data_IF_066135568364
#
_entry.id   IF_066135568364
#
_cell.length_a   1.000
_cell.length_b   1.000
_cell.length_c   1.000
_cell.angle_alpha   90.00
_cell.angle_beta   90.00
_cell.angle_gamma   90.00
#
_symmetry.space_group_name_H-M   'P 1'
#
loop_
_entity.id
_entity.type
_entity.pdbx_description
1 polymer ?
#
# COMPACT_ATOMS: atom_id res chain seq x y z
N UNK A 1 -3.82 6.61 -30.25
CA UNK A 1 -4.58 7.75 -30.25
C UNK A 1 -6.22 7.85 -30.17
N UNK A 2 -6.84 8.65 -29.37
CA UNK A 2 -8.30 8.23 -29.16
C UNK A 2 -8.51 9.02 -30.02
N UNK A 3 -9.62 8.84 -30.81
CA UNK A 3 -10.19 9.13 -32.16
C UNK A 3 -11.34 10.32 -31.31
N UNK A 4 -11.15 11.34 -30.54
CA UNK A 4 -12.25 12.68 -30.75
C UNK A 4 -12.90 12.76 -31.73
N UNK A 5 -14.30 12.59 -31.84
CA UNK A 5 -15.86 13.42 -32.56
C UNK A 5 -15.96 14.34 -31.82
N UNK A 6 -17.00 14.96 -32.53
CA UNK A 6 -17.86 16.60 -32.40
C UNK A 6 -18.65 16.05 -31.01
N UNK A 7 -18.26 17.11 -29.92
CA UNK A 7 -19.26 16.71 -28.48
C UNK A 7 -18.44 15.98 -28.26
N UNK A 8 -17.37 15.56 -27.95
CA UNK A 8 -16.63 15.09 -27.13
C UNK A 8 -16.13 15.98 -26.52
N UNK A 9 -15.57 16.14 -24.86
CA UNK A 9 -14.83 16.96 -24.19
C UNK A 9 -13.25 16.78 -23.79
N UNK A 10 -12.33 17.88 -24.20
CA UNK A 10 -10.31 16.82 -23.90
C UNK A 10 -10.60 17.45 -22.81
N UNK A 11 -10.11 16.96 -21.91
CA UNK A 11 -9.53 17.22 -20.67
C UNK A 11 -8.09 17.68 -20.75
N UNK A 12 -7.43 18.74 -20.45
CA UNK A 12 -5.67 18.47 -20.99
C UNK A 12 -5.08 19.31 -19.53
N UNK A 13 -4.05 18.32 -18.89
CA UNK A 13 -3.13 18.97 -18.00
C UNK A 13 -1.73 19.19 -18.25
N UNK A 14 -1.32 19.79 -17.27
CA UNK A 14 0.09 20.54 -18.17
C UNK A 14 1.08 20.52 -16.93
N UNK A 15 2.13 20.05 -16.80
CA UNK A 15 2.50 19.98 -15.44
C UNK A 15 4.04 18.72 -15.28
N UNK A 16 4.86 18.73 -13.97
CA UNK A 16 5.30 18.06 -14.09
C UNK A 16 4.64 16.78 -13.14
N UNK A 17 5.13 15.36 -12.39
CA UNK A 17 5.05 14.28 -11.50
C UNK A 17 3.10 14.31 -11.02
N UNK A 18 2.95 15.26 -11.03
CA UNK A 18 1.42 15.44 -10.42
C UNK A 18 0.19 15.55 -11.02
N UNK A 19 0.41 15.59 -12.52
CA UNK A 19 -0.56 15.67 -13.63
C UNK A 19 -1.06 14.10 -13.90
N UNK A 20 -0.19 13.15 -13.29
CA UNK A 20 -1.02 11.82 -13.47
C UNK A 20 -1.60 11.40 -12.91
N UNK A 21 -1.64 11.34 -11.27
CA UNK A 21 -2.53 10.80 -10.36
C UNK A 21 -3.88 12.25 -10.88
N UNK A 22 -3.85 13.64 -10.90
CA UNK A 22 -4.67 14.61 -10.99
C UNK A 22 -6.03 14.34 -11.74
N UNK A 23 -5.56 13.41 -13.05
CA UNK A 23 -6.20 12.77 -14.38
C UNK A 23 -6.76 11.34 -14.39
N UNK A 24 -6.05 10.77 -13.65
CA UNK A 24 -6.34 9.51 -13.29
C UNK A 24 -7.20 9.56 -12.35
N UNK A 25 -7.52 10.60 -11.33
CA UNK A 25 -8.55 10.79 -10.24
C UNK A 25 -9.90 11.47 -11.13
N UNK A 26 -9.84 12.49 -12.21
CA UNK A 26 -10.49 13.41 -12.28
C UNK A 26 -11.08 11.84 -13.55
N UNK A 27 -10.56 11.19 -14.29
CA UNK A 27 -11.45 10.47 -15.65
C UNK A 27 -12.12 9.77 -14.78
N UNK A 28 -11.59 8.86 -13.19
CA UNK A 28 -13.13 8.28 -12.07
C UNK A 28 -14.02 9.26 -11.99
N UNK A 29 -13.96 10.12 -12.04
CA UNK A 29 -15.06 11.60 -10.86
C UNK A 29 -15.94 11.41 -12.75
N UNK A 30 -15.16 12.19 -13.36
CA UNK A 30 -15.77 12.26 -15.16
C UNK A 30 -17.30 10.65 -15.17
N UNK A 31 -16.41 9.55 -15.02
CA UNK A 31 -17.49 8.18 -15.36
C UNK A 31 -18.07 8.01 -14.01
N UNK A 32 -18.14 8.46 -13.17
CA UNK A 32 -19.10 8.89 -11.89
C UNK A 32 -20.28 9.71 -12.29
N UNK A 33 -19.92 10.23 -12.53
CA UNK A 33 -21.03 11.81 -13.10
C UNK A 33 -21.65 12.03 -14.19
N UNK A 34 -21.28 10.88 -15.40
CA UNK A 34 -21.62 10.51 -16.64
C UNK A 34 -22.91 9.50 -16.30
N UNK A 35 -22.33 8.59 -15.22
CA UNK A 35 -23.22 7.91 -14.81
C UNK A 35 -24.38 7.71 -13.70
N UNK A 36 -24.27 9.09 -12.78
CA UNK A 36 -25.18 9.83 -12.21
C UNK A 36 -26.41 10.33 -13.21
N UNK A 37 -25.87 10.83 -14.74
CA UNK A 37 -26.87 11.15 -15.46
C UNK A 37 -27.44 9.93 -16.43
N UNK A 38 -27.14 8.93 -16.33
CA UNK A 38 -28.02 7.95 -16.76
C UNK A 38 -27.19 7.44 -18.21
N UNK A 39 -25.80 7.69 -17.61
CA UNK A 39 -24.63 6.93 -19.15
C UNK A 39 -24.45 6.17 -18.75
N UNK A 40 -24.33 4.45 -19.09
CA UNK A 40 -23.73 3.78 -18.54
C UNK A 40 -22.18 3.54 -18.94
N UNK A 41 -21.21 3.87 -18.48
CA UNK A 41 -19.69 4.24 -18.87
C UNK A 41 -19.21 3.10 -18.42
N UNK A 42 -19.50 2.28 -17.08
CA UNK A 42 -18.51 1.15 -16.43
C UNK A 42 -19.83 0.07 -16.30
N UNK A 43 -19.08 -1.48 -16.55
CA UNK A 43 -20.02 -2.23 -16.77
C UNK A 43 -19.60 -2.77 -14.79
N UNK A 44 -20.97 -3.09 -13.90
CA UNK A 44 -20.49 -3.11 -12.56
C UNK A 44 -20.25 -4.70 -12.01
N UNK A 45 -20.93 -5.65 -13.43
CA UNK A 45 -21.28 -6.92 -12.99
C UNK A 45 -19.83 -7.26 -13.63
N UNK A 46 -19.12 -7.09 -14.52
CA UNK A 46 -17.47 -7.05 -15.28
C UNK A 46 -16.33 -7.52 -14.40
N UNK A 47 -15.52 -8.12 -14.47
CA UNK A 47 -14.10 -8.31 -13.68
C UNK A 47 -12.67 -8.21 -14.54
N UNK A 48 -12.04 -6.78 -14.35
CA UNK A 48 -10.93 -6.76 -15.25
C UNK A 48 -10.28 -6.87 -14.74
N UNK A 49 -9.37 -8.13 -15.08
CA UNK A 49 -8.19 -8.43 -14.30
C UNK A 49 -7.17 -7.75 -14.98
N UNK A 50 -6.24 -7.34 -14.21
CA UNK A 50 -4.85 -6.86 -15.15
C UNK A 50 -3.54 -6.94 -14.25
N UNK A 51 -2.12 -7.28 -14.50
CA UNK A 51 -1.29 -7.31 -13.68
C UNK A 51 -0.57 -6.21 -14.05
N UNK A 52 -0.03 -5.26 -13.03
CA UNK A 52 0.47 -4.27 -13.21
C UNK A 52 2.49 -4.87 -12.86
N UNK A 53 3.16 -4.57 -14.15
CA UNK A 53 4.55 -5.41 -13.77
C UNK A 53 5.64 -3.87 -13.70
N UNK A 54 6.63 -4.15 -13.84
CA UNK A 54 8.12 -3.30 -14.21
C UNK A 54 8.10 -1.73 -13.35
N UNK A 55 7.57 -2.02 -11.67
CA UNK A 55 7.86 -1.33 -10.78
C UNK A 55 8.75 -0.47 -10.56
N UNK A 56 9.28 0.78 -10.30
CA UNK A 56 10.71 0.91 -9.95
C UNK A 56 10.80 0.34 -8.69
N UNK A 57 11.97 -0.12 -8.21
CA UNK A 57 12.90 -0.98 -7.11
C UNK A 57 12.61 -0.13 -6.02
N UNK A 58 13.30 1.69 -6.24
CA UNK A 58 13.59 2.31 -5.67
C UNK A 58 12.54 3.97 -6.07
N UNK A 59 12.17 4.84 -5.11
CA UNK A 59 11.47 5.97 -4.79
C UNK A 59 12.48 6.81 -3.71
N UNK A 60 12.06 7.82 -4.84
CA UNK A 60 13.03 9.41 -3.91
C UNK A 60 12.48 9.62 -2.32
N UNK A 61 12.88 9.82 -1.22
CA UNK A 61 11.80 9.83 -0.06
C UNK A 61 11.47 11.07 -0.25
N UNK A 62 9.87 11.68 0.27
CA UNK A 62 9.16 12.31 0.14
C UNK A 62 9.78 13.01 0.83
N UNK A 63 10.86 13.20 2.02
CA UNK A 63 11.34 14.23 3.06
C UNK A 63 12.82 14.57 2.25
N UNK A 64 13.30 13.80 1.27
CA UNK A 64 14.60 14.39 1.28
C UNK A 64 14.79 13.45 -0.33
N UNK A 65 14.75 14.52 -1.36
CA UNK A 65 15.02 13.75 -3.09
C UNK A 65 16.59 12.88 -3.66
N UNK A 66 17.09 13.43 -2.25
CA UNK A 66 18.27 12.72 -2.73
C UNK A 66 19.04 11.36 -2.03
N UNK A 67 17.71 11.06 -1.78
CA UNK A 67 17.46 9.78 -0.72
C UNK A 67 16.71 9.06 -1.35
N UNK A 68 17.03 7.19 -1.19
CA UNK A 68 16.36 6.61 -2.07
C UNK A 68 15.81 5.49 -0.87
N UNK A 69 14.60 5.28 -1.17
CA UNK A 69 13.71 4.58 -0.04
C UNK A 69 12.93 3.09 -1.32
N UNK A 70 12.93 2.12 -0.61
CA UNK A 70 12.23 0.99 -1.50
C UNK A 70 10.93 1.32 -1.71
N UNK A 71 10.18 1.01 -3.03
CA UNK A 71 9.23 1.12 -3.58
C UNK A 71 8.10 0.45 -2.86
N UNK A 72 8.60 -0.61 -1.86
CA UNK A 72 7.98 -1.91 -1.98
C UNK A 72 8.56 -2.53 -0.62
N UNK A 73 8.84 -3.65 -0.35
CA UNK A 73 10.07 -4.69 0.61
C UNK A 73 11.20 -4.12 0.28
N UNK A 74 12.04 -4.11 1.16
CA UNK A 74 13.48 -3.91 1.02
C UNK A 74 14.32 -5.57 0.66
N UNK A 75 13.28 -6.16 0.47
CA UNK A 75 13.92 -8.00 0.01
C UNK A 75 13.27 -7.83 -0.99
N UNK A 76 12.96 -7.26 -2.17
CA UNK A 76 12.92 -7.29 -3.21
C UNK A 76 13.58 -7.39 -4.03
N UNK A 77 13.86 -8.01 -5.12
CA UNK A 77 15.22 -8.40 -6.17
C UNK A 77 14.77 -7.28 -7.26
N UNK A 78 16.02 -7.62 -8.18
CA UNK A 78 16.03 -6.77 -9.42
C UNK A 78 15.75 -7.56 -10.47
N UNK A 79 14.86 -7.38 -11.53
CA UNK A 79 14.72 -8.12 -13.16
C UNK A 79 15.47 -7.83 -13.51
N UNK A 80 16.58 -7.18 -13.66
CA UNK A 80 17.89 -7.46 -14.48
C UNK A 80 19.56 -7.17 -13.57
N UNK A 81 20.44 -7.28 -14.24
CA UNK A 81 21.89 -7.27 -13.64
C UNK A 81 21.68 -5.27 -13.67
N UNK A 82 22.15 -5.30 -12.18
CA UNK A 82 22.21 -4.24 -12.02
C UNK A 82 23.03 -3.45 -12.90
N UNK A 83 23.01 -1.98 -13.64
CA UNK A 83 23.38 -1.40 -14.83
C UNK A 83 24.48 -0.75 -13.61
N UNK A 84 25.51 -0.69 -13.70
CA UNK A 84 26.83 0.18 -13.51
C UNK A 84 26.18 1.67 -12.85
N UNK A 85 25.43 2.30 -13.46
CA UNK A 85 25.32 3.79 -14.02
C UNK A 85 24.26 4.51 -13.36
N UNK A 86 23.09 4.13 -12.99
CA UNK A 86 21.72 4.61 -12.08
C UNK A 86 20.87 3.19 -10.90
N UNK A 87 21.07 3.93 -10.10
CA UNK A 87 19.41 2.80 -8.91
C UNK A 87 18.13 3.39 -9.27
N UNK A 88 18.22 4.37 -9.83
CA UNK A 88 16.52 5.20 -10.53
C UNK A 88 15.74 4.37 -11.46
N UNK A 89 16.85 3.64 -12.24
CA UNK A 89 16.63 2.87 -13.65
C UNK A 89 16.26 1.24 -12.93
N UNK A 90 16.75 0.52 -12.09
CA UNK A 90 15.99 -0.46 -11.98
C UNK A 90 14.92 -0.57 -11.33
N UNK A 91 14.56 -2.02 -11.97
CA UNK A 91 12.91 -2.42 -12.30
C UNK A 91 13.40 -3.64 -11.03
N UNK A 92 12.15 -3.60 -10.20
CA UNK A 92 12.34 -5.00 -9.10
C UNK A 92 10.85 -5.68 -9.78
N UNK A 93 11.45 -6.78 -9.41
CA UNK A 93 10.30 -8.35 -10.06
C UNK A 93 9.37 -8.46 -8.91
N UNK A 94 8.38 -7.39 -8.62
CA UNK A 94 7.49 -7.37 -8.16
C UNK A 94 6.08 -7.08 -9.11
N UNK A 95 5.06 -7.76 -8.81
CA UNK A 95 3.39 -7.46 -9.43
C UNK A 95 2.35 -7.52 -8.73
N UNK A 96 1.41 -6.93 -9.44
CA UNK A 96 0.28 -5.92 -9.13
C UNK A 96 -0.85 -6.56 -9.32
N UNK A 97 -1.74 -7.17 -9.00
CA UNK A 97 -2.83 -8.05 -9.38
C UNK A 97 -3.99 -6.95 -9.27
N UNK A 98 -4.47 -5.98 -9.94
CA UNK A 98 -5.93 -5.20 -10.32
C UNK A 98 -7.04 -6.13 -10.82
N UNK A 99 -8.12 -5.79 -9.26
CA UNK A 99 -9.19 -6.01 -10.04
C UNK A 99 -10.30 -5.03 -10.40
N UNK A 100 -10.93 -4.57 -11.05
CA UNK A 100 -11.80 -3.62 -10.91
C UNK A 100 -11.15 -2.25 -9.65
N UNK A 101 -11.90 -1.50 -9.59
CA UNK A 101 -11.39 -0.11 -8.75
C UNK A 101 -10.92 -0.41 -7.20
N UNK A 102 -9.99 -1.38 -7.17
CA UNK A 102 -9.08 -1.59 -6.37
C UNK A 102 -7.63 -1.71 -7.08
N UNK A 103 -6.73 -0.82 -6.55
CA UNK A 103 -5.10 -0.81 -6.63
C UNK A 103 -4.91 -1.16 -5.07
N UNK A 104 -5.10 -2.57 -4.97
CA UNK A 104 -4.36 -3.43 -4.36
C UNK A 104 -2.78 -3.59 -4.96
N UNK A 105 -2.01 -3.73 -4.22
CA UNK A 105 -0.27 -4.35 -4.44
C UNK A 105 -0.15 -5.52 -4.27
N UNK A 106 -0.59 -6.02 -5.33
CA UNK A 106 -0.01 -8.01 -4.45
C UNK A 106 1.85 -7.89 -4.87
N UNK A 107 1.77 -8.57 -3.78
CA UNK A 107 3.62 -8.66 -2.84
C UNK A 107 4.67 -9.91 -3.73
N UNK A 108 5.16 -9.75 -4.62
CA UNK A 108 6.03 -10.98 -4.88
C UNK A 108 7.20 -10.70 -4.22
N UNK A 109 7.73 -11.63 -3.01
CA UNK A 109 8.95 -11.53 -2.25
C UNK A 109 9.64 -12.22 -2.93
N UNK A 110 10.47 -12.04 -4.11
CA UNK A 110 11.73 -12.64 -4.77
C UNK A 110 13.16 -11.72 -3.68
N UNK A 111 13.80 -13.11 -3.23
CA UNK A 111 14.92 -12.54 -2.16
C UNK A 111 16.24 -12.64 -2.86
N UNK A 112 17.01 -11.32 -3.49
CA UNK A 112 18.44 -11.28 -3.28
C UNK A 112 19.48 -10.10 -2.77
N UNK A 113 19.67 -10.49 -1.35
CA UNK A 113 20.54 -9.37 -0.60
C UNK A 113 22.05 -8.92 -1.19
N UNK A 114 21.85 -8.21 -2.27
CA UNK A 114 22.84 -7.65 -3.27
C UNK A 114 22.85 -5.87 -3.45
N UNK A 115 21.77 -5.19 -3.11
CA UNK A 115 21.74 -3.74 -4.02
C UNK A 115 22.07 -2.73 -3.08
N UNK A 116 21.78 -3.18 -1.52
CA UNK A 116 21.48 -2.20 -0.76
C UNK A 116 23.27 -1.22 -0.57
N UNK A 117 23.12 -0.07 -0.15
CA UNK A 117 24.31 0.32 0.54
C UNK A 117 23.77 1.09 1.94
N UNK A 118 22.39 0.72 2.19
CA UNK A 118 22.12 1.12 3.57
C UNK A 118 22.95 0.81 4.21
N UNK A 119 23.30 1.20 5.70
CA UNK A 119 24.14 0.63 6.52
C UNK A 119 23.15 -0.26 7.58
N UNK A 120 23.30 -1.61 7.12
CA UNK A 120 22.60 -2.46 7.34
C UNK A 120 23.56 -2.93 8.84
N UNK A 121 24.93 -2.44 8.98
CA UNK A 121 25.61 -3.04 10.37
C UNK A 121 24.55 -2.59 11.26
N UNK A 122 23.84 -1.34 11.54
CA UNK A 122 22.70 -0.48 12.48
C UNK A 122 21.94 -2.00 12.30
N UNK A 123 21.12 -2.52 11.19
CA UNK A 123 19.76 -3.67 10.82
C UNK A 123 20.41 -4.93 11.07
N UNK A 124 21.63 -5.66 10.83
CA UNK A 124 22.01 -6.60 10.62
C UNK A 124 21.74 -7.30 12.56
N UNK A 125 22.00 -7.12 13.20
CA UNK A 125 21.41 -6.94 14.26
C UNK A 125 19.80 -7.84 14.99
N UNK A 126 19.16 -6.93 14.26
CA UNK A 126 17.34 -7.59 14.23
C UNK A 126 16.69 -7.99 13.19
N UNK A 127 18.09 -8.39 12.26
CA UNK A 127 17.47 -9.68 11.20
C UNK A 127 18.75 -10.81 10.95
N UNK A 128 19.57 -10.90 11.83
CA UNK A 128 20.40 -11.55 12.06
C UNK A 128 20.02 -13.03 11.63
N UNK A 129 18.94 -13.43 12.83
CA UNK A 129 17.87 -14.81 12.42
C UNK A 129 17.98 -14.93 11.29
N UNK A 130 17.02 -13.58 10.11
CA UNK A 130 16.43 -14.33 9.01
C UNK A 130 17.74 -14.43 7.82
N UNK A 131 18.82 -13.50 8.40
CA UNK A 131 19.96 -13.34 7.59
C UNK A 131 20.80 -15.13 7.26
N UNK A 132 20.82 -15.11 8.94
CA UNK A 132 21.73 -16.35 9.02
C UNK A 132 20.72 -17.69 8.24
N UNK A 133 19.39 -17.32 8.23
CA UNK A 133 18.48 -18.39 7.69
C UNK A 133 18.72 -19.16 6.65
N UNK A 134 18.65 -17.46 5.53
CA UNK A 134 19.00 -17.18 4.28
C UNK A 134 20.59 -17.72 3.54
N UNK A 135 21.33 -16.90 4.40
CA UNK A 135 22.43 -18.06 4.22
C UNK A 135 22.84 -19.77 3.99
N UNK A 136 22.05 -20.36 5.23
CA UNK A 136 22.32 -21.64 5.45
C UNK A 136 21.20 -22.53 4.33
N UNK A 137 21.54 -21.93 3.10
CA UNK A 137 21.20 -22.50 1.83
C UNK A 137 19.26 -22.30 1.58
N UNK A 138 18.86 -21.25 1.77
CA UNK A 138 17.34 -21.41 1.43
C UNK A 138 17.47 -21.23 -0.23
N UNK A 139 16.49 -22.13 -0.43
CA UNK A 139 16.20 -21.93 -2.39
C UNK A 139 15.40 -20.68 -2.94
N UNK A 140 15.35 -20.13 -3.74
CA UNK A 140 14.79 -19.11 -4.40
C UNK A 140 13.40 -19.19 -4.21
N UNK A 141 12.82 -18.30 -3.31
CA UNK A 141 11.47 -18.28 -3.21
C UNK A 141 10.74 -17.20 -3.68
N UNK A 142 9.22 -16.86 -3.88
CA UNK A 142 8.40 -16.53 -4.36
C UNK A 142 7.44 -16.18 -3.91
N UNK A 143 6.72 -15.17 -2.88
CA UNK A 143 5.35 -15.02 -2.51
C UNK A 143 4.15 -14.09 -2.67
N UNK A 144 2.88 -14.48 -2.18
CA UNK A 144 2.00 -13.32 -2.71
C UNK A 144 1.05 -13.57 -1.53
N UNK A 145 0.47 -12.05 -1.71
CA UNK A 145 -0.83 -11.54 -0.24
C UNK A 145 -1.59 -11.14 -1.19
N UNK A 146 -3.03 -11.85 -0.85
CA UNK A 146 -4.02 -11.08 -1.21
C UNK A 146 -4.90 -10.50 -0.21
N UNK A 147 -5.43 -9.05 -0.56
CA UNK A 147 -5.98 -8.64 0.36
C UNK A 147 -7.94 -9.02 0.08
N UNK A 148 -7.74 -10.31 1.05
CA UNK A 148 -9.02 -11.12 0.69
C UNK A 148 -10.37 -10.70 1.05
N UNK A 149 -10.50 -9.61 2.29
CA UNK A 149 -11.62 -9.08 2.70
C UNK A 149 -12.06 -7.98 1.44
N UNK A 150 -11.00 -6.99 0.95
CA UNK A 150 -11.09 -6.68 -0.32
C UNK A 150 -11.66 -7.11 -1.79
N UNK A 151 -11.08 -8.68 -1.84
CA UNK A 151 -11.39 -9.30 -2.74
C UNK A 151 -13.08 -9.80 -2.87
N UNK A 152 -13.53 -10.56 -1.97
CA UNK A 152 -14.83 -10.33 -1.47
C UNK A 152 -15.70 -9.36 -1.01
N UNK A 153 -15.18 -8.32 -1.01
CA UNK A 153 -16.15 -7.01 -0.81
C UNK A 153 -16.48 -6.58 -2.65
N UNK A 154 -15.31 -6.66 -3.22
CA UNK A 154 -15.91 -6.61 -4.94
C UNK A 154 -16.21 -7.81 -5.71
N UNK A 155 -16.09 -8.98 -5.09
CA UNK A 155 -17.25 -9.87 -5.90
C UNK A 155 -18.61 -9.79 -5.37
N UNK A 156 -18.75 -9.64 -4.24
CA UNK A 156 -20.21 -9.46 -3.39
C UNK A 156 -20.42 -7.59 -4.23
N UNK A 157 -20.03 -7.06 -4.45
CA UNK A 157 -19.99 -5.24 -5.16
C UNK A 157 -20.60 -4.87 -3.82
N UNK A 158 -19.92 -4.70 -2.63
CA UNK A 158 -20.21 -3.74 -1.09
C UNK A 158 -18.71 -2.64 -1.34
N UNK A 159 -19.67 -1.29 -1.26
CA UNK A 159 -18.74 -0.29 -1.23
C UNK A 159 -17.69 -0.45 -0.03
N UNK A 160 -17.75 -0.82 1.28
CA UNK A 160 -16.67 -0.95 2.64
C UNK A 160 -16.16 -2.92 2.38
N UNK A 161 -15.75 -2.58 2.74
CA UNK A 161 -15.02 -4.13 3.60
C UNK A 161 -15.37 -4.48 4.98
N UNK A 162 -16.07 -3.76 5.52
CA UNK A 162 -16.81 -3.63 6.69
C UNK A 162 -17.79 -4.72 7.12
N UNK A 163 -18.37 -4.26 5.65
CA UNK A 163 -19.78 -5.08 5.30
C UNK A 163 -19.64 -6.24 5.36
N UNK A 164 -18.37 -6.86 5.03
CA UNK A 164 -17.84 -8.52 4.84
C UNK A 164 -17.52 -8.72 6.17
N UNK A 165 -17.17 -8.31 7.04
CA UNK A 165 -16.56 -8.11 8.51
C UNK A 165 -17.63 -8.75 9.68
N UNK A 166 -17.49 -9.55 10.28
CA UNK A 166 -18.71 -9.87 10.81
C UNK A 166 -18.44 -8.91 12.46
N UNK A 167 -17.91 -8.47 12.53
CA UNK A 167 -17.40 -7.19 13.95
C UNK A 167 -16.51 -6.40 13.61
N UNK A 168 -16.66 -5.79 12.38
CA UNK A 168 -15.77 -4.59 11.86
C UNK A 168 -15.07 -3.80 13.08
N UNK A 169 -14.22 -3.10 12.96
CA UNK A 169 -13.36 -2.19 13.61
C UNK A 169 -13.80 -0.54 13.00
N UNK A 170 -14.35 0.40 13.81
CA UNK A 170 -14.31 1.71 13.27
C UNK A 170 -12.74 2.34 12.88
N UNK A 171 -13.17 3.72 12.63
CA UNK A 171 -11.92 4.31 11.97
C UNK A 171 -11.00 4.46 12.74
N UNK A 172 -11.20 4.68 14.03
CA UNK A 172 -10.11 4.37 15.51
C UNK A 172 -9.88 3.48 16.14
N UNK A 173 -10.35 2.44 15.12
CA UNK A 173 -9.75 0.94 15.82
C UNK A 173 -10.64 0.03 16.89
N UNK A 174 -12.19 1.13 17.55
CA UNK A 174 -12.56 0.56 18.34
C UNK A 174 -13.29 -0.62 17.68
N UNK A 175 -14.01 -1.58 18.82
CA UNK A 175 -15.23 -2.45 18.36
C UNK A 175 -15.85 -1.73 19.58
N UNK A 176 -17.03 -1.15 18.75
CA UNK A 176 -18.05 -0.87 19.25
C UNK A 176 -19.20 -1.57 19.76
N UNK A 177 -19.50 -3.30 19.41
CA UNK A 177 -20.05 -3.84 19.94
C UNK A 177 -19.68 -4.15 21.57
N UNK A 178 -18.73 -4.14 21.54
CA UNK A 178 -18.07 -4.89 22.72
C UNK A 178 -17.10 -3.68 24.00
N UNK A 179 -16.84 -2.62 23.35
CA UNK A 179 -16.60 -1.38 23.59
C UNK A 179 -14.93 -1.65 24.00
N UNK A 180 -14.49 -1.95 23.05
CA UNK A 180 -12.80 -2.08 23.41
C UNK A 180 -12.11 -1.49 22.28
N UNK A 181 -10.96 -1.33 22.09
CA UNK A 181 -10.14 -1.54 23.64
C UNK A 181 -10.87 -1.16 25.06
N UNK A 182 -10.70 -1.69 26.37
CA UNK A 182 -10.83 -1.32 27.28
C UNK A 182 -9.87 -1.20 28.72
N UNK A 183 -10.18 -0.61 29.46
CA UNK A 183 -8.66 -0.55 30.45
C UNK A 183 -8.18 -1.77 31.57
N UNK A 184 -7.10 -2.40 31.63
CA UNK A 184 -6.98 -3.20 32.68
C UNK A 184 -6.11 -3.00 33.47
N UNK A 185 -5.96 -3.61 34.61
CA UNK A 185 -6.11 -3.15 35.72
C UNK A 185 -4.46 -3.37 36.08
N UNK A 186 -3.57 -2.67 37.09
CA UNK A 186 -2.49 -2.66 37.13
C UNK A 186 -1.75 -4.41 37.75
N UNK A 187 -2.86 -5.01 38.31
CA UNK A 187 -2.68 -6.27 38.82
C UNK A 187 -2.48 -7.48 38.12
N UNK A 188 -3.13 -6.87 36.78
CA UNK A 188 -2.82 -7.71 35.75
C UNK A 188 -1.34 -7.49 34.73
N UNK A 189 -1.46 -5.93 34.55
CA UNK A 189 0.01 -5.65 33.86
C UNK A 189 1.17 -6.15 34.79
N UNK A 190 1.23 -6.10 35.87
CA UNK A 190 2.09 -6.40 36.97
C UNK A 190 3.04 -7.72 36.22
N UNK A 191 2.52 -8.84 35.87
CA UNK A 191 2.65 -10.42 35.44
C UNK A 191 4.00 -9.91 34.20
N UNK A 192 3.61 -8.86 33.17
CA UNK A 192 3.95 -8.73 32.19
C UNK A 192 5.31 -7.78 32.25
N UNK A 193 5.20 -6.75 33.39
CA UNK A 193 6.43 -5.70 33.84
C UNK A 193 6.07 -4.44 32.96
N UNK A 194 4.90 -4.38 32.79
CA UNK A 194 4.01 -3.03 32.00
C UNK A 194 3.90 -2.13 32.89
N UNK A 195 3.80 -0.72 32.41
CA UNK A 195 3.09 0.38 32.83
C UNK A 195 2.57 1.42 31.75
N UNK A 196 1.40 1.87 32.44
CA UNK A 196 0.85 2.47 31.22
C UNK A 196 1.12 3.76 31.42
N UNK A 197 2.11 4.48 30.42
CA UNK A 197 2.17 6.28 30.70
C UNK A 197 1.46 7.10 30.06
N UNK A 198 0.41 8.03 30.14
CA UNK A 198 -0.61 8.75 29.97
C UNK A 198 0.70 9.52 29.66
N UNK A 199 0.23 10.36 27.90
CA UNK A 199 1.21 11.58 27.65
C UNK A 199 0.52 12.92 29.07
N UNK A 200 1.43 13.28 29.32
CA UNK A 200 0.88 14.84 29.98
C UNK A 200 0.12 15.73 29.34
N UNK A 201 -1.19 15.79 29.62
CA UNK A 201 -1.69 16.96 29.55
C UNK A 201 -1.42 18.02 29.37
N UNK A 202 -1.07 18.74 27.86
CA UNK A 202 -0.29 20.16 27.82
C UNK A 202 -1.30 21.11 28.29
N UNK A 203 -0.92 21.57 29.53
CA UNK A 203 -2.05 22.24 30.71
C UNK A 203 -2.97 23.46 29.36
N UNK A 204 -4.10 23.54 29.13
CA UNK A 204 -4.44 24.90 29.35
C UNK A 204 -5.72 25.21 29.75
N UNK A 205 -5.24 25.03 31.10
CA UNK A 205 -6.84 25.40 32.08
C UNK A 205 -6.99 26.83 32.08
N UNK A 206 -7.90 27.23 31.53
CA UNK A 206 -8.89 28.01 32.34
C UNK A 206 -10.68 28.07 32.45
N UNK A 207 -10.96 27.70 33.23
CA UNK A 207 -12.05 28.09 34.37
C UNK A 207 -12.94 28.57 33.69
N UNK A 208 -14.28 28.01 33.61
CA UNK A 208 -15.44 28.34 34.21
C UNK A 208 -16.65 27.71 34.36
#
# INVERSE_FOLDING_TARGET
>A
MAQARPRDLLLISAGMQECRPLLGKLRLQCAELLECSGMAVRNPSAFHFLSVLDFPLFLPKEDDPGQLDSAHHPFTTVCQSIPPVSLWQVRGQHYDLVMNKASEQQHVLETILKVMNLDWRSKRRFLSHLLEALDSGAPPYSGIAWGFDRLVSIIVGTPSIRDMIAFPKSFRGHDLMSHAPDFVSENELKPYHISVNWPEDSEGNQEK
#
